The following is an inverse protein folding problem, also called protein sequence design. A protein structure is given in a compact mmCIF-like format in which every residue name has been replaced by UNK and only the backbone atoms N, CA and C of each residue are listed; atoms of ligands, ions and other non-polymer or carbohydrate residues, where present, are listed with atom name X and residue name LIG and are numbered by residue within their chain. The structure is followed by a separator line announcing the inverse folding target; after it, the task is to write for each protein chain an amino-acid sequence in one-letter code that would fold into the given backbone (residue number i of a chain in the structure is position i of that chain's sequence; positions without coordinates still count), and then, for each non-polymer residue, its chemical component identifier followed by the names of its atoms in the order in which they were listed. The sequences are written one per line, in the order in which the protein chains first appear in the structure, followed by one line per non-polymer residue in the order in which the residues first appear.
data_IF_550810317579
#
_entry.id   IF_550810317579
#
_cell.length_a   1.000
_cell.length_b   1.000
_cell.length_c   1.000
_cell.angle_alpha   90.00
_cell.angle_beta   90.00
_cell.angle_gamma   90.00
#
_symmetry.space_group_name_H-M   'P 1'
#
loop_
_entity.id
_entity.type
_entity.pdbx_description
1 polymer ?
#
# COMPACT_ATOMS: atom_id res chain seq x y z
N UNK A 1 12.37 -22.91 -9.53
CA UNK A 1 11.18 -23.20 -8.48
C UNK A 1 10.18 -22.98 -9.47
N UNK A 2 9.32 -23.96 -10.10
CA UNK A 2 8.76 -24.06 -11.11
C UNK A 2 7.38 -22.96 -9.89
N UNK A 3 6.77 -22.39 -11.28
CA UNK A 3 5.42 -21.43 -10.80
C UNK A 3 4.65 -21.87 -11.87
N UNK A 4 2.73 -22.20 -10.88
CA UNK A 4 1.96 -22.59 -11.54
C UNK A 4 1.42 -21.20 -12.09
N UNK A 5 1.77 -20.08 -11.76
CA UNK A 5 0.75 -19.02 -12.17
C UNK A 5 1.65 -17.52 -12.03
N UNK A 6 1.95 -16.66 -12.99
CA UNK A 6 2.82 -16.03 -12.89
C UNK A 6 2.34 -14.32 -12.81
N UNK A 7 1.99 -13.67 -11.85
CA UNK A 7 1.08 -12.21 -12.20
C UNK A 7 2.17 -10.74 -11.95
N UNK A 8 2.02 -10.32 -12.97
CA UNK A 8 3.00 -9.04 -12.83
C UNK A 8 2.00 -7.99 -12.34
N UNK A 9 2.20 -7.09 -11.67
CA UNK A 9 1.64 -5.96 -11.28
C UNK A 9 2.72 -4.66 -11.06
N UNK A 10 2.02 -3.71 -11.87
CA UNK A 10 2.46 -2.66 -12.24
C UNK A 10 2.42 -1.48 -12.36
N UNK A 11 2.63 -0.30 -11.41
CA UNK A 11 2.17 1.51 -11.63
C UNK A 11 1.58 1.76 -12.48
N UNK A 12 0.76 1.92 -12.79
CA UNK A 12 -0.29 2.53 -14.02
C UNK A 12 -0.06 3.37 -14.77
N UNK A 13 0.69 4.78 -13.41
CA UNK A 13 1.03 5.94 -13.90
C UNK A 13 2.37 6.09 -14.38
N UNK A 14 3.06 5.24 -13.23
CA UNK A 14 4.59 5.33 -13.59
C UNK A 14 5.16 4.24 -15.22
N UNK A 15 4.46 3.38 -14.92
CA UNK A 15 4.48 2.40 -15.49
C UNK A 15 6.07 1.77 -15.87
N UNK A 16 6.74 1.93 -17.15
CA UNK A 16 8.40 1.53 -16.61
C UNK A 16 9.35 2.09 -16.63
N UNK A 17 8.97 3.75 -16.40
CA UNK A 17 9.90 4.66 -16.70
C UNK A 17 10.67 5.08 -17.71
N UNK A 18 12.02 4.64 -18.35
CA UNK A 18 12.88 4.66 -19.27
C UNK A 18 13.19 3.66 -19.77
N UNK A 19 12.15 2.31 -19.90
CA UNK A 19 12.10 0.80 -20.39
C UNK A 19 13.73 0.12 -19.94
N UNK A 20 14.45 1.12 -19.70
CA UNK A 20 15.58 0.10 -19.39
C UNK A 20 15.88 -0.61 -18.20
N UNK A 21 16.87 -1.38 -18.38
CA UNK A 21 16.78 -2.44 -17.15
C UNK A 21 18.30 -2.11 -16.41
N UNK A 22 18.32 -1.87 -14.81
CA UNK A 22 19.16 -1.75 -14.45
C UNK A 22 20.65 -2.18 -15.23
N UNK A 23 21.91 -0.89 -14.75
CA UNK A 23 21.36 0.14 -13.80
C UNK A 23 21.13 1.03 -14.67
N UNK A 24 21.15 1.49 -15.92
CA UNK A 24 20.65 2.19 -16.55
C UNK A 24 19.06 2.69 -16.67
N UNK A 25 18.33 1.95 -15.92
CA UNK A 25 17.07 2.23 -15.69
C UNK A 25 16.48 1.71 -14.39
N UNK A 26 15.35 1.54 -14.68
CA UNK A 26 14.62 1.16 -12.81
C UNK A 26 14.40 -0.36 -12.86
N UNK A 27 14.16 -1.33 -14.26
CA UNK A 27 13.45 -2.22 -14.49
C UNK A 27 14.65 -3.20 -14.16
N UNK A 28 14.08 -4.62 -12.97
CA UNK A 28 14.95 -5.64 -13.28
C UNK A 28 15.07 -6.78 -14.09
N UNK A 29 14.15 -6.70 -15.22
CA UNK A 29 14.23 -7.38 -16.51
C UNK A 29 13.37 -6.76 -17.69
N UNK A 30 13.70 -6.67 -18.63
CA UNK A 30 13.13 -6.72 -19.51
C UNK A 30 11.62 -6.64 -19.93
N UNK A 31 10.89 -5.55 -20.53
CA UNK A 31 9.23 -5.63 -20.94
C UNK A 31 8.99 -6.73 -21.71
N UNK A 32 9.63 -7.20 -22.24
CA UNK A 32 9.74 -8.24 -23.02
C UNK A 32 9.14 -9.48 -22.29
N UNK A 33 9.44 -9.44 -20.74
CA UNK A 33 8.92 -10.57 -19.99
C UNK A 33 7.62 -10.72 -19.71
N UNK A 34 6.73 -9.59 -20.12
CA UNK A 34 5.57 -9.41 -19.98
C UNK A 34 4.33 -10.39 -20.89
N UNK A 35 5.28 -11.38 -22.14
CA UNK A 35 5.12 -11.38 -22.97
C UNK A 35 4.61 -13.03 -22.56
N UNK A 36 5.48 -13.33 -20.95
CA UNK A 36 5.55 -15.07 -20.72
C UNK A 36 4.70 -14.79 -19.54
N UNK A 37 4.02 -14.18 -18.88
CA UNK A 37 3.16 -13.78 -17.57
C UNK A 37 1.67 -14.08 -18.20
N UNK A 38 1.27 -14.69 -17.09
CA UNK A 38 -0.19 -15.40 -17.00
C UNK A 38 -1.10 -14.26 -16.84
N UNK A 39 -0.96 -13.50 -16.13
CA UNK A 39 -1.66 -11.68 -15.83
C UNK A 39 -0.70 -10.95 -16.01
N UNK A 40 -1.44 -9.77 -16.18
CA UNK A 40 -0.80 -8.26 -16.08
C UNK A 40 -1.79 -7.84 -15.44
N UNK A 41 -1.61 -7.11 -14.00
CA UNK A 41 -2.52 -6.24 -13.59
C UNK A 41 -2.00 -4.71 -13.37
N UNK A 42 -2.82 -3.87 -13.63
CA UNK A 42 -2.56 -2.67 -13.96
C UNK A 42 -2.96 -1.45 -12.46
N UNK A 43 -1.70 -1.41 -11.65
CA UNK A 43 -2.61 -0.42 -10.51
C UNK A 43 -2.74 1.00 -10.62
N UNK A 44 -3.94 1.12 -10.67
CA UNK A 44 -4.33 3.02 -10.81
C UNK A 44 -3.48 3.79 -11.83
N UNK A 45 -4.19 3.35 -13.61
CA UNK A 45 -3.76 4.10 -14.51
C UNK A 45 -4.67 3.62 -15.55
N UNK A 46 -4.12 3.98 -16.56
CA UNK A 46 -5.06 3.41 -18.23
C UNK A 46 -4.34 2.09 -18.27
N UNK A 47 -5.26 1.35 -18.66
CA UNK A 47 -5.24 0.26 -18.65
C UNK A 47 -4.57 -0.15 -20.53
N UNK A 48 -3.56 -1.26 -20.69
CA UNK A 48 -3.59 -1.54 -22.30
C UNK A 48 -4.36 -2.95 -22.77
N UNK A 49 -5.27 -2.99 -23.58
CA UNK A 49 -6.02 -4.57 -23.65
C UNK A 49 -5.47 -5.70 -23.36
N UNK A 50 -4.40 -5.68 -22.89
CA UNK A 50 -3.97 -7.40 -22.10
C UNK A 50 -3.85 -6.66 -20.60
N UNK A 51 -4.14 -5.74 -19.92
CA UNK A 51 -4.13 -5.25 -18.37
C UNK A 51 -5.51 -5.59 -17.92
N UNK A 52 -5.39 -6.23 -16.66
CA UNK A 52 -6.42 -6.08 -15.52
C UNK A 52 -6.37 -4.86 -14.78
N UNK A 53 -7.15 -4.29 -14.56
CA UNK A 53 -7.38 -2.89 -13.68
C UNK A 53 -7.87 -2.89 -12.46
N UNK A 54 -6.59 -2.94 -11.23
CA UNK A 54 -6.80 -3.04 -9.84
C UNK A 54 -6.83 -1.31 -9.31
N UNK A 55 -7.64 -1.14 -8.18
CA UNK A 55 -7.93 -0.06 -7.66
C UNK A 55 -7.41 0.11 -6.55
N UNK A 56 -6.61 0.67 -5.77
CA UNK A 56 -6.42 0.77 -4.27
C UNK A 56 -7.04 1.75 -3.62
N UNK A 57 -7.98 1.69 -2.59
CA UNK A 57 -8.34 2.70 -2.06
C UNK A 57 -8.39 2.36 -0.61
N UNK A 58 -8.75 3.25 0.12
CA UNK A 58 -8.36 3.07 2.13
C UNK A 58 -10.06 2.74 2.48
N UNK A 59 -9.86 2.05 3.39
CA UNK A 59 -10.88 0.76 3.84
C UNK A 59 -11.29 1.48 5.22
N UNK A 60 -10.50 1.38 6.17
CA UNK A 60 -10.73 1.50 7.58
C UNK A 60 -8.96 1.68 8.53
N UNK A 61 -9.26 2.38 9.63
CA UNK A 61 -8.56 2.38 10.94
C UNK A 61 -8.49 1.06 12.36
N UNK A 62 -7.28 0.58 11.67
CA UNK A 62 -6.89 -0.29 12.67
C UNK A 62 -6.11 0.16 14.02
N UNK A 63 -6.43 -0.11 15.04
CA UNK A 63 -5.67 0.33 16.04
C UNK A 63 -4.69 -1.04 16.93
N UNK A 64 -3.49 -0.58 16.59
CA UNK A 64 -2.36 -1.71 16.45
C UNK A 64 -2.45 -2.29 17.84
N UNK A 65 -2.95 -2.13 18.75
CA UNK A 65 -2.25 -2.91 19.91
C UNK A 65 -3.44 -4.08 20.37
N UNK A 66 -5.06 -2.79 20.08
CA UNK A 66 -6.57 -4.02 20.02
C UNK A 66 -6.85 -4.55 19.35
N UNK A 67 -6.65 -4.27 17.65
CA UNK A 67 -7.41 -4.85 16.61
C UNK A 67 -8.37 -4.16 16.46
N UNK A 68 -8.95 -3.08 17.58
CA UNK A 68 -10.37 -2.74 17.07
C UNK A 68 -10.30 -1.76 15.78
N UNK A 69 -11.16 -1.83 14.96
CA UNK A 69 -11.14 -0.64 13.53
C UNK A 69 -13.03 -0.01 13.55
N UNK A 70 -12.57 0.57 12.75
CA UNK A 70 -13.23 2.09 12.36
C UNK A 70 -13.53 1.75 11.17
N UNK A 71 -14.45 1.67 10.15
CA UNK A 71 -14.70 2.68 8.92
C UNK A 71 -13.86 4.31 8.74
N UNK A 72 -13.30 4.31 7.72
CA UNK A 72 -12.78 5.73 7.79
C UNK A 72 -14.10 6.98 8.16
N UNK A 73 -15.10 6.77 7.44
CA UNK A 73 -16.05 7.70 7.84
C UNK A 73 -16.60 7.47 9.65
N UNK A 74 -16.49 6.62 10.01
CA UNK A 74 -16.78 6.26 11.31
C UNK A 74 -15.89 6.58 12.40
N UNK A 75 -14.73 7.59 12.47
CA UNK A 75 -13.43 7.79 12.83
C UNK A 75 -14.12 8.67 14.47
N UNK A 76 -13.57 7.47 15.21
CA UNK A 76 -14.40 8.39 16.40
C UNK A 76 -13.89 9.62 17.45
N UNK A 77 -12.53 10.09 16.73
CA UNK A 77 -11.46 10.93 17.68
C UNK A 77 -11.41 11.86 16.95
N UNK A 78 -10.53 12.88 17.32
CA UNK A 78 -9.95 14.35 16.54
C UNK A 78 -9.57 13.96 14.98
N UNK A 79 -10.03 14.96 14.16
CA UNK A 79 -9.26 14.78 12.60
C UNK A 79 -7.60 15.39 13.02
N UNK A 80 -7.10 16.22 14.04
CA UNK A 80 -5.87 16.25 14.42
C UNK A 80 -5.02 14.62 14.83
N UNK A 81 -3.81 14.81 13.85
CA UNK A 81 -2.91 13.53 14.02
C UNK A 81 -1.82 13.84 13.68
N UNK A 82 -0.87 13.12 14.21
CA UNK A 82 0.89 12.32 13.57
C UNK A 82 0.36 11.89 12.58
N UNK A 83 0.66 11.98 11.06
CA UNK A 83 0.82 10.94 10.48
C UNK A 83 2.46 10.56 10.15
N UNK A 84 2.73 9.49 10.69
CA UNK A 84 3.84 8.62 10.14
C UNK A 84 4.20 7.62 9.38
N UNK A 85 5.07 7.67 8.27
CA UNK A 85 5.29 7.28 6.94
C UNK A 85 7.34 6.85 6.97
N UNK A 86 7.34 5.36 7.03
CA UNK A 86 8.80 5.56 6.36
C UNK A 86 8.80 4.69 5.08
N UNK A 87 8.54 5.09 4.28
CA UNK A 87 8.41 4.70 3.19
C UNK A 87 8.80 5.48 2.03
N UNK A 88 9.70 5.37 0.83
CA UNK A 88 10.18 6.03 -0.49
C UNK A 88 9.37 7.23 -0.97
N UNK A 89 8.19 7.01 -0.63
CA UNK A 89 6.71 8.45 -1.23
C UNK A 89 6.44 8.52 -0.27
N UNK A 90 6.25 8.99 1.34
CA UNK A 90 5.63 9.42 2.07
C UNK A 90 4.74 10.63 1.33
N UNK A 91 4.89 11.60 1.03
CA UNK A 91 4.05 12.39 0.38
C UNK A 91 2.82 11.59 0.06
N UNK A 92 2.82 10.47 -1.14
CA UNK A 92 1.22 10.16 -1.09
C UNK A 92 0.20 9.61 0.11
N UNK A 93 1.03 9.25 1.17
CA UNK A 93 0.25 9.11 1.96
C UNK A 93 -0.08 9.75 3.06
N UNK A 94 0.33 10.99 3.45
CA UNK A 94 0.48 12.48 3.83
C UNK A 94 -0.80 13.02 3.28
N UNK A 95 -0.70 13.41 1.96
CA UNK A 95 -2.19 13.66 0.97
C UNK A 95 -3.05 12.34 0.82
N UNK A 96 -2.91 11.54 1.18
CA UNK A 96 -4.21 10.81 1.25
C UNK A 96 -4.63 11.15 2.34
N UNK A 97 -4.46 11.11 4.04
CA UNK A 97 -4.63 11.08 5.09
C UNK A 97 -5.44 12.67 5.20
N UNK A 98 -5.07 13.42 4.55
CA UNK A 98 -5.41 15.39 3.70
C UNK A 98 -6.45 14.95 3.28
N UNK A 99 -7.07 14.41 2.04
CA UNK A 99 -7.88 14.19 1.30
C UNK A 99 -9.17 13.34 1.83
N UNK A 100 -8.84 12.56 2.91
CA UNK A 100 -10.07 12.39 4.14
C UNK A 100 -10.26 13.21 5.04
N UNK A 101 -10.26 14.49 5.04
CA UNK A 101 -10.22 15.50 5.97
C UNK A 101 -9.42 15.39 7.18
N UNK A 102 -8.19 15.16 7.18
CA UNK A 102 -7.46 14.81 8.66
C UNK A 102 -6.39 16.09 8.53
N UNK A 103 -6.39 16.80 10.09
CA UNK A 103 -5.58 18.04 9.85
C UNK A 103 -4.28 16.92 10.92
N UNK A 104 -3.19 16.80 9.53
CA UNK A 104 -1.82 16.36 9.63
C UNK A 104 -0.68 16.88 9.85
N UNK A 105 -0.11 16.17 11.55
CA UNK A 105 1.11 16.68 11.06
C UNK A 105 2.20 15.31 10.72
N UNK A 106 2.64 16.08 9.76
CA UNK A 106 3.94 15.11 9.14
C UNK A 106 5.19 14.74 9.69
N UNK A 107 5.36 13.28 9.96
CA UNK A 107 6.54 12.79 10.00
C UNK A 107 6.80 11.35 9.17
N UNK A 108 7.81 11.76 8.75
CA UNK A 108 8.79 11.71 7.55
C UNK A 108 9.64 10.67 7.84
N UNK A 109 9.93 9.33 7.68
CA UNK A 109 10.94 8.62 8.20
C UNK A 109 11.68 8.23 6.76
N UNK A 110 13.60 7.33 6.86
CA UNK A 110 13.55 7.02 5.53
C UNK A 110 12.70 5.57 5.74
N UNK A 111 13.11 5.35 4.09
CA UNK A 111 12.34 3.88 3.30
C UNK A 111 13.20 2.75 4.79
N UNK A 112 11.93 1.95 4.93
CA UNK A 112 12.36 0.64 5.53
C UNK A 112 13.06 1.03 7.47
N UNK A 113 12.67 2.46 7.42
CA UNK A 113 13.38 2.53 8.77
C UNK A 113 13.15 1.57 10.21
N UNK A 114 13.61 1.22 11.13
CA UNK A 114 13.65 0.26 12.16
C UNK A 114 12.78 1.25 13.22
N UNK A 115 11.60 1.29 13.45
CA UNK A 115 10.99 2.61 14.35
C UNK A 115 11.60 1.67 15.92
N UNK A 116 11.36 3.05 16.82
CA UNK A 116 11.45 2.62 18.10
C UNK A 116 10.51 3.46 18.69
N UNK A 117 10.06 3.39 19.99
CA UNK A 117 8.96 4.22 20.88
C UNK A 117 9.76 5.66 21.29
N UNK A 118 11.11 5.45 20.90
CA UNK A 118 10.92 8.05 20.86
C UNK A 118 10.32 7.88 19.95
N UNK A 119 10.45 7.48 18.61
CA UNK A 119 10.23 8.03 16.89
C UNK A 119 8.76 8.59 17.15
N UNK A 120 7.59 7.14 18.26
CA UNK A 120 6.49 7.63 18.30
C UNK A 120 6.15 8.37 19.67
N UNK A 121 6.87 9.29 20.55
CA UNK A 121 6.71 9.82 21.39
C UNK A 121 6.35 11.32 20.89
N UNK A 122 5.31 11.78 21.20
CA UNK A 122 4.77 13.07 21.30
C UNK A 122 4.25 13.81 22.15
N UNK A 123 4.16 15.08 22.28
CA UNK A 123 4.35 15.61 23.97
C UNK A 123 2.48 16.21 24.24
N UNK A 124 2.11 15.94 23.13
CA UNK A 124 0.46 15.45 22.91
C UNK A 124 -0.10 14.45 23.10
N UNK A 125 -1.77 14.44 22.97
CA UNK A 125 -2.53 13.00 23.03
C UNK A 125 -2.99 12.30 21.77
N UNK A 126 -2.33 13.47 20.38
CA UNK A 126 -2.81 12.88 19.30
C UNK A 126 -3.04 11.52 19.00
N UNK A 127 -3.67 10.69 18.26
CA UNK A 127 -3.47 10.01 17.71
C UNK A 127 -2.19 9.81 16.52
N UNK A 128 -1.59 8.70 16.33
CA UNK A 128 -0.71 8.31 15.37
C UNK A 128 -1.16 7.69 14.62
N UNK A 129 -1.01 8.07 12.99
CA UNK A 129 -1.52 7.07 12.18
C UNK A 129 -0.54 6.63 11.20
N UNK A 130 -0.49 5.42 10.91
CA UNK A 130 0.91 5.13 10.13
C UNK A 130 -0.14 3.88 8.96
N UNK A 131 0.69 3.51 7.94
CA UNK A 131 0.73 2.80 6.56
C UNK A 131 0.92 1.60 7.42
N UNK A 132 0.18 0.25 7.00
CA UNK A 132 0.10 -0.99 7.83
C UNK A 132 1.45 -1.79 7.54
N UNK A 133 2.44 -1.28 6.69
CA UNK A 133 3.94 -1.56 6.53
C UNK A 133 4.34 -1.28 7.51
N UNK A 134 4.39 0.19 8.43
CA UNK A 134 5.26 0.52 9.06
C UNK A 134 5.04 -0.12 10.56
N UNK A 135 3.21 0.03 10.87
CA UNK A 135 3.06 -0.49 11.78
C UNK A 135 3.19 -1.79 12.23
N UNK A 136 3.49 -2.33 11.45
CA UNK A 136 3.48 -3.68 11.59
C UNK A 136 4.97 -4.15 12.35
N UNK A 137 5.95 -2.87 12.48
CA UNK A 137 6.97 -3.10 12.64
C UNK A 137 6.83 -2.37 14.38
N UNK A 138 5.98 -1.95 14.48
CA UNK A 138 5.75 -1.22 15.86
C UNK A 138 4.69 -2.42 16.98
N UNK A 139 4.48 -3.52 16.06
CA UNK A 139 3.80 -4.18 17.40
C UNK A 139 3.74 -4.49 18.86
N UNK A 140 5.46 -4.29 19.03
CA UNK A 140 5.62 -4.75 20.45
C UNK A 140 5.77 -3.30 21.05
N UNK A 141 5.13 -2.26 20.97
CA UNK A 141 5.00 -0.85 21.85
C UNK A 141 4.66 -0.60 22.64
N UNK A 142 4.90 0.11 23.48
CA UNK A 142 3.98 -0.15 24.61
C UNK A 142 2.51 1.07 24.22
N UNK A 143 2.54 1.58 23.16
CA UNK A 143 1.93 2.98 22.63
C UNK A 143 0.33 2.57 22.32
N UNK A 144 -0.61 3.45 22.95
CA UNK A 144 -1.70 3.17 22.98
C UNK A 144 -2.57 3.95 22.18
N UNK A 145 -1.74 4.64 21.56
CA UNK A 145 -2.47 5.89 20.32
C UNK A 145 -2.16 5.42 18.87
N UNK A 146 -1.36 4.37 18.67
CA UNK A 146 -1.19 3.91 17.39
C UNK A 146 -2.11 3.10 16.34
N UNK A 147 -2.47 3.78 15.62
CA UNK A 147 -3.80 3.19 14.49
C UNK A 147 -2.48 3.02 13.06
N UNK A 148 -2.85 1.97 12.30
CA UNK A 148 -3.02 2.29 10.66
C UNK A 148 -4.26 2.46 10.12
N UNK A 149 -4.01 2.61 8.52
CA UNK A 149 -5.05 2.92 7.73
C UNK A 149 -4.43 1.15 6.88
N UNK A 150 -6.00 0.55 6.98
CA UNK A 150 -6.06 -0.35 5.84
C UNK A 150 -5.99 -0.20 4.53
N UNK A 151 -5.58 -0.58 3.17
CA UNK A 151 -6.39 -0.34 2.10
C UNK A 151 -6.51 -1.56 1.59
N UNK A 152 -7.85 -1.41 0.82
CA UNK A 152 -8.65 -2.95 -0.20
C UNK A 152 -8.14 -2.41 -1.63
N UNK A 153 -7.78 -3.48 -2.48
CA UNK A 153 -7.22 -3.80 -3.54
C UNK A 153 -8.63 -4.52 -4.15
N UNK A 154 -9.70 -3.66 -5.19
CA UNK A 154 -10.72 -3.97 -5.80
C UNK A 154 -10.47 -4.31 -7.04
N UNK A 155 -10.41 -5.44 -7.89
CA UNK A 155 -9.62 -5.87 -8.84
C UNK A 155 -11.04 -6.22 -9.98
N UNK A 156 -11.01 -6.56 -11.19
CA UNK A 156 -12.28 -6.40 -12.23
C UNK A 156 -12.52 -7.88 -12.37
N UNK A 157 -14.10 -7.94 -12.06
CA UNK A 157 -14.77 -9.67 -11.96
C UNK A 157 -14.14 -10.62 -12.57
N UNK A 158 -13.95 -9.65 -14.07
CA UNK A 158 -12.79 -10.61 -14.90
C UNK A 158 -11.69 -11.26 -14.63
N UNK A 159 -11.23 -10.52 -14.07
CA UNK A 159 -9.77 -10.93 -13.39
C UNK A 159 -10.18 -11.78 -12.63
N UNK A 160 -10.87 -11.94 -11.56
CA UNK A 160 -11.43 -12.97 -10.55
C UNK A 160 -11.53 -14.63 -11.09
N UNK A 161 -12.17 -14.47 -12.35
CA UNK A 161 -13.08 -15.53 -13.28
C UNK A 161 -11.54 -15.93 -13.94
N UNK A 162 -11.04 -15.07 -14.73
CA UNK A 162 -10.16 -15.88 -15.76
C UNK A 162 -8.13 -16.40 -14.68
N UNK A 163 -8.32 -15.95 -13.50
CA UNK A 163 -7.63 -16.72 -12.42
C UNK A 163 -8.40 -17.77 -11.69
N UNK A 164 -9.79 -17.83 -11.59
CA UNK A 164 -10.40 -19.02 -10.29
C UNK A 164 -9.99 -20.40 -11.66
N UNK A 165 -9.91 -19.75 -13.31
CA UNK A 165 -9.97 -21.04 -14.04
C UNK A 165 -8.71 -21.41 -14.45
N UNK A 166 -7.53 -20.56 -13.97
CA UNK A 166 -6.39 -20.93 -14.38
C UNK A 166 -5.71 -21.85 -13.17
N UNK A 167 -6.52 -21.40 -12.16
CA UNK A 167 -6.01 -22.15 -10.78
C UNK A 167 -6.77 -23.62 -10.61
N UNK A 168 -8.00 -23.70 -11.72
CA UNK A 168 -8.28 -24.69 -11.90
C UNK A 168 -7.58 -25.70 -13.08
N UNK A 169 -6.84 -25.41 -14.05
CA UNK A 169 -6.45 -26.06 -14.77
C UNK A 169 -5.00 -26.80 -14.42
N UNK A 170 -4.24 -26.01 -13.42
CA UNK A 170 -3.32 -26.39 -12.89
C UNK A 170 -2.94 -27.78 -11.65
N UNK A 171 -3.94 -28.03 -11.77
CA UNK A 171 -4.23 -29.28 -10.71
C UNK A 171 -4.05 -29.81 -11.82
#
# INVERSE_FOLDING_TARGET
MGRDIEIVLIDGKRRFGNNLTFPAGPLRESTSRLKDVDFIVNNSGPTQDDEYLMNISPSKFVHLKTGKSYPIKDWPMHKQVHAVAGLGNPGRFFDLLARLGFDISRNSFPDHHNFDEEDLTFLDHLPIIMTEKDASKCRSFNNNKIWYLTIEADVSDKFIKELDSKLKSVK
#
